data_IF_289304372547
#
_entry.id   IF_289304372547
#
_cell.length_a   1.000
_cell.length_b   1.000
_cell.length_c   1.000
_cell.angle_alpha   90.00
_cell.angle_beta   90.00
_cell.angle_gamma   90.00
#
_symmetry.space_group_name_H-M   'P 1'
#
loop_
_entity.id
_entity.type
_entity.pdbx_description
1 polymer ?
#
# COMPACT_ATOMS: atom_id res chain seq x y z
N UNK A 1 5.13 10.17 12.34
CA UNK A 1 4.52 10.50 11.95
C UNK A 1 4.28 10.90 9.81
N UNK A 2 5.26 10.46 9.29
CA UNK A 2 5.99 10.13 7.67
C UNK A 2 4.51 8.97 7.43
N UNK A 3 4.56 7.83 7.57
CA UNK A 3 3.87 7.08 6.77
C UNK A 3 2.39 7.11 7.02
N UNK A 4 1.61 7.34 7.94
CA UNK A 4 0.38 8.23 7.47
C UNK A 4 -0.04 9.44 6.87
N UNK A 5 1.19 9.82 6.33
CA UNK A 5 0.96 11.51 5.50
C UNK A 5 1.12 10.13 4.34
N UNK A 6 1.64 9.28 4.00
CA UNK A 6 1.68 8.58 2.42
C UNK A 6 0.13 7.75 2.07
N UNK A 7 -0.11 6.80 3.20
CA UNK A 7 -1.16 6.20 3.42
C UNK A 7 -2.10 7.15 3.04
N UNK A 8 -2.26 8.57 3.71
CA UNK A 8 -3.40 9.52 3.37
C UNK A 8 -3.24 9.91 1.87
N UNK A 9 -2.29 10.03 1.13
CA UNK A 9 -1.92 10.34 0.05
C UNK A 9 -2.19 9.36 -0.86
N UNK A 10 -2.22 8.31 -0.72
CA UNK A 10 -2.90 6.61 -1.56
C UNK A 10 -4.37 7.21 -1.45
N UNK A 11 -5.02 6.77 -0.29
CA UNK A 11 -6.14 7.02 -0.25
C UNK A 11 -7.14 8.30 -1.10
N UNK A 12 -6.22 9.45 -1.09
CA UNK A 12 -6.62 10.91 -2.22
C UNK A 12 -6.47 10.18 -3.37
N UNK A 13 -5.43 10.16 -3.63
CA UNK A 13 -5.26 9.22 -5.12
C UNK A 13 -6.34 8.26 -5.24
N UNK A 14 -6.73 7.56 -4.81
CA UNK A 14 -7.71 6.46 -5.03
C UNK A 14 -8.96 7.39 -4.70
N UNK A 15 -9.23 8.43 -4.70
CA UNK A 15 -11.16 8.67 -4.11
C UNK A 15 -11.39 8.52 -2.66
N UNK A 16 -10.75 7.61 -2.00
CA UNK A 16 -11.17 6.69 -1.14
C UNK A 16 -11.36 7.98 0.09
N UNK A 17 -13.28 7.89 0.82
CA UNK A 17 -13.30 8.35 2.24
C UNK A 17 -12.17 8.40 3.07
N UNK A 18 -11.85 7.53 3.45
CA UNK A 18 -11.04 6.83 4.66
C UNK A 18 -10.07 6.34 4.50
N UNK A 19 -9.10 6.48 5.10
CA UNK A 19 -7.59 5.35 5.15
C UNK A 19 -7.86 3.77 5.66
N UNK A 20 -7.94 3.21 4.85
CA UNK A 20 -8.18 1.61 4.93
C UNK A 20 -7.21 0.79 5.04
N UNK A 21 -6.80 -0.36 5.44
CA UNK A 21 -5.60 -0.90 5.81
C UNK A 21 -4.51 -1.23 4.65
N UNK A 22 -5.39 -1.13 3.45
CA UNK A 22 -4.49 -1.59 2.28
C UNK A 22 -3.86 0.19 1.75
N UNK A 23 -3.88 0.82 2.44
CA UNK A 23 -3.12 2.18 1.72
C UNK A 23 -2.31 2.43 3.16
N UNK A 24 -2.13 1.82 4.36
CA UNK A 24 -1.50 1.61 5.43
C UNK A 24 -0.08 0.17 4.81
N UNK A 25 -0.63 -0.71 4.15
CA UNK A 25 0.28 -1.38 3.91
C UNK A 25 1.15 -1.15 2.53
N UNK A 26 0.51 -0.47 1.46
CA UNK A 26 1.08 0.54 0.35
C UNK A 26 1.67 1.17 1.03
N UNK A 27 1.71 1.94 2.15
CA UNK A 27 2.82 2.88 2.67
C UNK A 27 3.89 2.40 3.53
N UNK A 28 3.71 1.04 3.50
CA UNK A 28 4.33 0.70 4.78
C UNK A 28 5.74 -0.38 3.60
N UNK A 29 5.14 -0.98 2.28
CA UNK A 29 5.82 -1.70 1.30
C UNK A 29 6.95 0.03 0.79
N UNK A 30 6.10 0.95 0.22
CA UNK A 30 7.19 1.70 -0.23
C UNK A 30 8.26 2.39 0.58
N UNK A 31 8.38 2.43 1.97
CA UNK A 31 9.21 2.78 2.51
C UNK A 31 10.39 1.08 2.27
N UNK A 32 11.31 1.21 1.26
CA UNK A 32 12.27 0.51 0.64
C UNK A 32 13.17 -0.29 1.78
N UNK A 33 13.39 0.39 3.05
CA UNK A 33 14.51 -0.20 4.30
C UNK A 33 12.92 -0.51 5.25
N UNK A 34 12.29 -0.50 5.44
CA UNK A 34 11.30 -0.37 6.68
C UNK A 34 11.27 -1.74 6.86
N UNK A 35 10.66 -2.32 8.27
CA UNK A 35 9.89 -4.16 8.88
C UNK A 35 9.50 -4.50 7.58
N UNK A 36 8.38 -3.80 6.71
CA UNK A 36 7.48 -4.33 5.95
C UNK A 36 7.98 -4.53 5.02
N UNK A 37 8.37 -4.01 4.24
CA UNK A 37 9.70 -4.12 2.98
C UNK A 37 10.53 -5.63 3.22
N UNK A 38 10.96 -5.20 4.17
CA UNK A 38 12.42 -6.09 4.66
C UNK A 38 11.13 -7.77 5.11
N UNK A 39 10.46 -7.61 5.71
CA UNK A 39 9.88 -8.89 5.94
C UNK A 39 8.97 -9.58 4.41
N UNK A 40 8.82 -8.73 3.74
CA UNK A 40 8.42 -9.65 2.37
C UNK A 40 9.21 -10.13 1.49
N UNK A 41 10.39 -9.11 1.60
CA UNK A 41 11.60 -9.19 0.63
C UNK A 41 12.00 -10.94 1.31
N UNK A 42 12.60 -10.86 2.75
CA UNK A 42 12.63 -12.26 3.67
C UNK A 42 12.47 -13.41 3.02
N UNK A 43 11.09 -13.09 2.38
CA UNK A 43 10.18 -14.17 2.03
C UNK A 43 10.39 -14.37 0.83
N UNK A 44 10.96 -13.87 -0.09
CA UNK A 44 11.53 -13.91 -1.60
C UNK A 44 10.14 -13.14 -2.54
N UNK A 45 9.58 -12.42 -1.55
CA UNK A 45 8.48 -11.60 -2.27
C UNK A 45 8.64 -10.55 -3.12
N UNK A 46 8.10 -10.71 -4.31
CA UNK A 46 8.29 -9.36 -5.07
C UNK A 46 7.12 -8.25 -4.59
N UNK A 47 7.81 -7.16 -3.69
CA UNK A 47 6.99 -6.29 -2.61
C UNK A 47 6.24 -5.38 -4.04
N UNK A 48 7.15 -4.73 -5.26
CA UNK A 48 6.65 -3.72 -6.04
C UNK A 48 5.01 -4.90 -6.90
N UNK A 49 5.42 -5.89 -7.10
CA UNK A 49 4.13 -6.58 -7.45
C UNK A 49 3.04 -7.10 -6.59
N UNK A 50 3.29 -6.97 -5.45
CA UNK A 50 2.02 -6.53 -4.25
C UNK A 50 1.60 -5.26 -4.32
N UNK A 51 2.54 -4.11 -4.00
CA UNK A 51 2.23 -3.41 -4.14
C UNK A 51 1.05 -2.95 -5.47
N UNK A 52 1.31 -3.46 -6.58
CA UNK A 52 0.77 -3.11 -7.85
C UNK A 52 -0.69 -4.14 -7.86
N UNK A 53 -0.76 -5.05 -7.27
CA UNK A 53 -1.92 -5.85 -7.25
C UNK A 53 -3.27 -5.43 -6.13
N UNK A 54 -2.25 -5.07 -5.18
CA UNK A 54 -3.39 -4.40 -4.11
C UNK A 54 -3.98 -2.91 -5.18
N UNK A 55 -3.26 -2.53 -5.18
CA UNK A 55 -3.96 -1.38 -6.30
C UNK A 55 -4.86 -1.22 -6.77
N UNK A 56 -4.46 -2.34 -7.73
CA UNK A 56 -5.64 -3.10 -8.82
C UNK A 56 -6.87 -3.48 -8.38
N UNK A 57 -6.62 -3.87 -6.94
CA UNK A 57 -7.89 -4.26 -6.34
C UNK A 57 -8.46 -3.60 -5.76
N UNK A 58 -8.31 -2.33 -5.19
CA UNK A 58 -8.68 -1.60 -4.62
C UNK A 58 -9.89 -1.01 -5.74
N UNK A 59 -9.02 -0.65 -6.80
CA UNK A 59 -9.85 0.05 -8.14
C UNK A 59 -10.77 -0.55 -8.64
N UNK A 60 -10.62 -2.14 -8.51
CA UNK A 60 -11.76 -2.67 -8.65
C UNK A 60 -13.05 -2.63 -8.02
N UNK A 61 -12.34 -3.12 -6.22
CA UNK A 61 -13.67 -2.76 -5.25
C UNK A 61 -14.50 -1.32 -5.61
N UNK A 62 -14.10 -0.29 -5.83
CA UNK A 62 -14.46 0.78 -6.11
C UNK A 62 -15.49 0.61 -6.82
N UNK A 63 -15.39 -0.25 -7.97
CA UNK A 63 -15.99 0.20 -9.35
C UNK A 63 -17.31 -0.76 -9.07
N UNK A 64 -17.66 -1.16 -8.13
CA UNK A 64 -18.63 -2.04 -7.53
C UNK A 64 -19.52 -1.48 -6.73
#
# INVERSE_FOLDING_TARGET
RRLLNIALKEARAMLACEIEPEHILIAMLRERDGLAYNCFAGLDLDTEFIEKELDERMRARSAT
#
